data_IF_639995527058
#
_entry.id   IF_639995527058
#
_cell.length_a   1.000
_cell.length_b   1.000
_cell.length_c   1.000
_cell.angle_alpha   90.00
_cell.angle_beta   90.00
_cell.angle_gamma   90.00
#
_symmetry.space_group_name_H-M   'P 1'
#
loop_
_entity.id
_entity.type
_entity.pdbx_description
1 polymer ?
#
# COMPACT_ATOMS: atom_id res chain seq x y z
N UNK A 1 31.92 57.23 27.99
CA UNK A 1 32.50 57.14 26.93
C UNK A 1 33.50 56.70 26.58
N UNK A 2 33.48 55.70 25.63
CA UNK A 2 34.27 54.94 24.71
C UNK A 2 33.53 53.91 23.79
N UNK A 3 33.74 54.38 22.34
CA UNK A 3 32.42 54.00 20.67
C UNK A 3 33.82 52.69 20.48
N UNK A 4 33.37 51.71 20.47
CA UNK A 4 33.86 50.75 19.40
C UNK A 4 33.03 49.92 19.00
N UNK A 5 32.38 50.47 17.45
CA UNK A 5 32.49 49.86 16.14
C UNK A 5 32.15 48.80 15.92
N UNK A 6 31.48 48.79 14.60
CA UNK A 6 30.66 47.87 14.03
C UNK A 6 31.98 46.66 13.87
N UNK A 7 31.64 45.58 13.57
CA UNK A 7 32.21 44.17 12.64
C UNK A 7 30.79 43.89 12.26
N UNK A 8 30.58 43.42 11.17
CA UNK A 8 29.05 43.05 10.75
C UNK A 8 29.97 42.04 10.09
N UNK A 9 29.71 40.51 10.29
CA UNK A 9 29.59 39.26 9.87
C UNK A 9 28.57 39.30 9.06
N UNK A 10 28.37 39.58 7.89
CA UNK A 10 27.72 39.09 6.56
C UNK A 10 27.71 37.62 6.81
N UNK A 11 26.61 37.31 7.00
CA UNK A 11 25.56 36.50 7.35
C UNK A 11 25.54 35.88 5.85
N UNK A 12 26.21 34.79 5.77
CA UNK A 12 26.27 33.79 4.47
C UNK A 12 24.64 33.16 4.26
N UNK A 13 23.39 33.86 3.56
CA UNK A 13 22.59 33.48 3.52
C UNK A 13 22.94 31.95 2.46
N UNK A 14 22.59 31.16 3.23
CA UNK A 14 22.93 29.82 3.01
C UNK A 14 21.17 29.87 2.59
N UNK A 15 20.98 29.66 1.08
CA UNK A 15 20.03 29.08 0.11
C UNK A 15 19.61 27.90 0.70
N UNK A 16 18.45 27.96 1.24
CA UNK A 16 17.84 26.13 1.74
C UNK A 16 17.28 26.01 0.59
N UNK A 17 17.70 26.38 -0.99
CA UNK A 17 17.47 25.11 -1.89
C UNK A 17 17.51 23.63 -1.52
N UNK A 18 16.08 23.01 -1.11
CA UNK A 18 15.93 21.72 -0.65
C UNK A 18 16.25 21.03 -2.09
N UNK A 19 17.65 20.84 -2.40
CA UNK A 19 17.53 19.42 -3.86
C UNK A 19 17.00 18.18 -3.09
N UNK A 20 15.51 18.17 -3.94
CA UNK A 20 14.94 17.12 -3.84
C UNK A 20 16.10 16.07 -4.28
N UNK A 21 16.95 15.48 -3.49
CA UNK A 21 17.54 14.11 -3.78
C UNK A 21 16.63 13.39 -4.26
N UNK A 22 16.68 13.06 -5.87
CA UNK A 22 15.66 11.91 -6.46
C UNK A 22 15.53 10.52 -5.89
N UNK A 23 14.51 10.86 -4.54
CA UNK A 23 14.83 9.31 -3.97
C UNK A 23 14.34 8.25 -5.12
N UNK A 24 15.06 7.11 -5.61
CA UNK A 24 15.31 6.03 -6.43
C UNK A 24 13.87 5.73 -6.95
N UNK A 25 13.83 6.50 -7.77
CA UNK A 25 12.12 5.82 -8.26
C UNK A 25 11.69 4.35 -8.17
N UNK A 26 10.74 4.21 -7.01
CA UNK A 26 10.41 2.90 -6.75
C UNK A 26 10.23 1.95 -8.21
N UNK A 27 9.88 0.45 -7.65
CA UNK A 27 9.27 -0.37 -8.86
C UNK A 27 7.97 0.11 -9.16
N UNK A 28 7.85 -0.10 -10.40
CA UNK A 28 6.04 0.34 -10.71
C UNK A 28 5.32 -1.02 -10.40
N UNK A 29 4.15 -0.99 -9.42
CA UNK A 29 3.81 -2.27 -8.69
C UNK A 29 2.88 -2.70 -9.79
N UNK A 30 2.83 -2.56 -11.44
CA UNK A 30 2.26 -3.34 -12.12
C UNK A 30 3.27 -3.75 -12.98
N UNK A 31 4.20 -3.87 -13.51
CA UNK A 31 4.85 -4.13 -14.09
C UNK A 31 6.34 -4.70 -13.95
N UNK A 32 6.26 -4.08 -12.53
CA UNK A 32 8.12 -4.69 -11.83
C UNK A 32 9.29 -3.19 -12.39
N UNK A 33 9.01 -2.67 -13.67
CA UNK A 33 10.12 -1.89 -14.20
C UNK A 33 10.23 -0.57 -13.22
N UNK A 34 11.31 -0.18 -13.54
CA UNK A 34 11.77 1.15 -12.98
C UNK A 34 10.45 2.45 -12.79
N UNK A 35 9.81 2.90 -11.92
CA UNK A 35 8.98 4.39 -12.23
C UNK A 35 9.70 5.25 -12.31
N UNK A 36 8.55 5.84 -13.53
CA UNK A 36 8.80 7.40 -13.59
C UNK A 36 8.28 8.17 -12.36
N UNK A 37 8.75 8.73 -12.06
CA UNK A 37 8.98 10.06 -10.91
C UNK A 37 7.75 11.33 -10.96
N UNK A 38 7.38 11.25 -12.42
CA UNK A 38 6.63 12.52 -12.67
C UNK A 38 5.01 11.31 -12.58
N UNK A 39 5.11 10.36 -13.00
CA UNK A 39 4.09 9.42 -12.56
C UNK A 39 3.76 8.76 -11.42
N UNK A 40 2.99 9.50 -10.79
CA UNK A 40 2.75 9.37 -9.18
C UNK A 40 1.11 9.53 -9.50
N UNK A 41 0.65 9.13 -7.44
CA UNK A 41 -0.34 8.62 -7.05
C UNK A 41 0.29 8.82 -6.07
N UNK A 42 -0.89 9.11 -4.60
CA UNK A 42 -0.66 9.33 -3.33
C UNK A 42 -1.49 7.74 -2.79
N UNK A 43 -1.22 7.07 -2.48
CA UNK A 43 -1.40 5.84 -1.48
C UNK A 43 -1.13 5.72 -0.14
N UNK A 44 -1.69 6.00 0.76
CA UNK A 44 -1.38 5.93 2.20
C UNK A 44 -0.31 7.05 2.81
N UNK A 45 -0.75 8.19 2.02
CA UNK A 45 0.52 9.16 2.44
C UNK A 45 1.71 9.09 1.93
N UNK A 46 1.60 7.99 0.76
CA UNK A 46 3.13 7.81 0.08
C UNK A 46 3.09 7.81 -1.08
N UNK A 47 3.92 8.31 -1.86
CA UNK A 47 3.86 8.66 -3.54
C UNK A 47 4.16 7.03 -3.89
N UNK A 48 3.29 6.70 -4.78
CA UNK A 48 3.45 5.36 -5.63
C UNK A 48 3.68 5.77 -7.36
N UNK A 49 4.79 5.45 -7.33
CA UNK A 49 5.02 6.00 -9.14
C UNK A 49 4.89 4.40 -9.72
N UNK A 50 4.80 4.90 -11.20
CA UNK A 50 4.28 4.55 -12.13
C UNK A 50 5.41 4.19 -13.43
N UNK A 51 5.58 3.00 -14.48
CA UNK A 51 6.33 3.42 -15.49
C UNK A 51 6.05 4.40 -16.37
N UNK A 52 4.69 3.99 -16.52
CA UNK A 52 4.14 4.58 -18.19
C UNK A 52 2.40 4.96 -17.10
N UNK A 53 1.76 5.96 -17.94
CA UNK A 53 0.18 6.05 -17.64
C UNK A 53 -0.94 4.82 -17.90
N UNK A 54 -0.29 3.80 -18.47
CA UNK A 54 -1.40 2.62 -19.11
C UNK A 54 -0.82 1.85 -17.36
N UNK A 55 0.27 1.77 -16.88
CA UNK A 55 -0.06 1.07 -15.53
C UNK A 55 -0.62 2.32 -14.48
N UNK A 56 -0.47 3.98 -14.10
CA UNK A 56 -1.12 4.28 -13.86
C UNK A 56 -2.70 3.85 -13.56
N UNK A 57 -3.13 3.59 -14.89
CA UNK A 57 -4.88 3.53 -15.31
C UNK A 57 -5.06 2.20 -14.55
N UNK A 58 -4.02 1.36 -14.99
CA UNK A 58 -4.60 -0.06 -14.45
C UNK A 58 -4.82 -0.50 -12.79
N UNK A 59 -3.79 0.63 -12.08
CA UNK A 59 -3.50 0.50 -11.00
C UNK A 59 -4.96 0.89 -10.53
N UNK A 60 -5.31 2.04 -11.02
CA UNK A 60 -6.17 3.21 -10.36
C UNK A 60 -7.57 2.11 -10.84
N UNK A 61 -7.75 1.63 -11.76
CA UNK A 61 -9.12 0.86 -11.92
C UNK A 61 -9.60 -0.35 -11.09
N UNK A 62 -8.32 -0.48 -10.08
CA UNK A 62 -8.19 -1.69 -9.07
C UNK A 62 -8.73 -0.70 -7.55
N UNK A 63 -8.78 0.79 -7.41
CA UNK A 63 -9.04 1.75 -6.61
C UNK A 63 -10.69 1.80 -6.45
N UNK A 64 -11.63 1.25 -5.45
CA UNK A 64 -13.19 1.50 -5.03
C UNK A 64 -13.13 2.85 -4.83
N UNK A 65 -13.70 3.52 -6.10
CA UNK A 65 -14.50 4.56 -5.59
C UNK A 65 -15.84 5.00 -5.74
N UNK A 66 -16.29 5.26 -4.93
CA UNK A 66 -17.72 5.67 -4.27
C UNK A 66 -18.65 6.78 -4.67
N UNK A 67 -17.54 7.93 -4.62
CA UNK A 67 -17.69 9.05 -4.96
C UNK A 67 -17.55 10.04 -3.51
N UNK A 68 -17.82 11.65 -3.73
CA UNK A 68 -17.57 11.70 -2.34
C UNK A 68 -18.59 11.36 -0.97
N UNK A 69 -19.71 11.10 -1.64
CA UNK A 69 -21.14 11.02 -0.56
C UNK A 69 -21.04 11.61 1.01
N UNK A 70 -21.60 11.09 1.98
CA UNK A 70 -21.00 11.99 3.20
C UNK A 70 -19.78 11.76 4.19
N UNK A 71 -19.07 12.92 4.50
CA UNK A 71 -18.47 12.77 5.38
C UNK A 71 -18.46 12.08 6.45
N UNK A 72 -17.62 11.17 7.05
CA UNK A 72 -17.50 10.40 7.78
C UNK A 72 -17.66 10.51 9.58
N UNK A 73 -17.27 12.12 9.56
CA UNK A 73 -16.47 12.89 11.05
C UNK A 73 -18.10 13.83 11.00
N UNK A 74 -18.62 14.38 10.23
CA UNK A 74 -19.38 15.47 10.34
C UNK A 74 -20.90 15.11 9.64
N UNK A 75 -21.09 14.06 8.94
CA UNK A 75 -22.20 13.90 8.21
C UNK A 75 -22.62 14.14 6.50
N UNK A 76 -21.36 15.66 6.72
CA UNK A 76 -21.98 16.63 5.83
C UNK A 76 -21.76 15.92 4.75
N UNK A 77 -21.51 16.95 3.47
CA UNK A 77 -21.69 16.64 2.04
C UNK A 77 -19.87 16.95 1.93
N UNK A 78 -19.30 15.80 1.19
CA UNK A 78 -17.95 15.33 1.29
C UNK A 78 -17.40 16.06 -0.31
N UNK A 79 -16.01 16.60 -0.13
CA UNK A 79 -15.74 17.23 -1.79
C UNK A 79 -14.60 16.38 -2.67
N UNK A 80 -15.13 16.04 -3.48
CA UNK A 80 -13.80 15.13 -4.14
C UNK A 80 -12.36 15.69 -4.06
N UNK A 81 -12.01 17.22 -4.16
CA UNK A 81 -10.55 17.20 -3.84
C UNK A 81 -9.90 17.19 -2.83
N UNK A 82 -10.88 16.59 -1.54
CA UNK A 82 -10.74 15.54 -0.22
C UNK A 82 -10.02 14.30 -0.56
N UNK A 83 -10.47 13.83 -1.73
CA UNK A 83 -10.09 12.16 -1.82
C UNK A 83 -8.82 12.07 -1.48
N UNK A 84 -8.26 11.03 -0.73
CA UNK A 84 -7.26 10.13 -0.94
C UNK A 84 -7.34 8.88 -0.79
N UNK A 85 -6.22 7.66 -1.16
CA UNK A 85 -6.37 6.14 -0.91
C UNK A 85 -5.94 5.90 -0.49
N UNK A 86 -6.86 5.61 0.56
CA UNK A 86 -6.71 4.01 1.39
C UNK A 86 -6.78 2.62 1.12
N UNK A 87 -5.06 2.01 1.45
CA UNK A 87 -5.15 0.56 1.23
C UNK A 87 -5.14 0.00 2.89
N UNK A 88 -5.60 -0.92 2.29
CA UNK A 88 -5.62 -1.95 3.85
C UNK A 88 -5.56 -3.28 3.25
N UNK A 89 -4.58 -3.97 4.14
CA UNK A 89 -4.55 -5.25 4.41
C UNK A 89 -4.72 -6.12 5.62
N UNK A 90 -5.57 -7.55 5.20
CA UNK A 90 -5.82 -8.31 5.99
C UNK A 90 -5.20 -9.61 6.08
N UNK A 91 -4.47 -10.48 6.78
CA UNK A 91 -4.40 -11.89 6.84
C UNK A 91 -6.14 -12.39 6.49
N UNK A 92 -5.87 -13.29 6.19
CA UNK A 92 -7.20 -13.98 6.41
C UNK A 92 -6.78 -15.81 5.82
N UNK A 93 -7.12 -16.17 7.37
CA UNK A 93 -7.27 -17.61 7.12
C UNK A 93 -8.07 -18.39 6.81
N UNK A 94 -8.55 -19.35 6.34
CA UNK A 94 -9.75 -20.46 6.35
C UNK A 94 -9.23 -21.83 7.09
N UNK A 95 -10.43 -22.21 7.19
CA UNK A 95 -10.13 -24.14 7.69
C UNK A 95 -10.33 -25.57 6.60
N UNK A 96 -10.51 -24.83 5.54
CA UNK A 96 -10.33 -25.60 4.01
C UNK A 96 -10.33 -24.83 2.68
N UNK A 97 -9.80 -25.36 1.73
CA UNK A 97 -10.00 -24.74 0.41
C UNK A 97 -11.00 -24.36 -0.18
N UNK A 98 -11.93 -25.20 0.30
CA UNK A 98 -13.43 -24.63 -0.06
C UNK A 98 -13.96 -23.23 0.20
N UNK A 99 -13.56 -22.76 1.61
CA UNK A 99 -14.03 -21.54 1.95
C UNK A 99 -12.88 -20.74 1.63
N UNK A 100 -11.79 -21.23 0.73
CA UNK A 100 -10.34 -19.89 0.48
C UNK A 100 -11.42 -19.72 -0.45
N UNK A 101 -11.51 -20.84 -1.25
CA UNK A 101 -12.47 -20.81 -2.99
C UNK A 101 -13.44 -19.85 -3.01
N UNK A 102 -14.56 -20.06 -2.18
CA UNK A 102 -15.84 -19.06 -1.94
C UNK A 102 -15.77 -17.49 -1.76
N UNK A 103 -14.16 -17.67 -0.76
CA UNK A 103 -14.18 -16.23 -0.16
C UNK A 103 -13.50 -15.76 -1.50
N UNK A 104 -12.65 -16.02 -2.18
CA UNK A 104 -12.15 -15.53 -3.50
C UNK A 104 -13.10 -15.38 -4.47
N UNK A 105 -13.68 -16.03 -4.83
CA UNK A 105 -15.16 -15.68 -5.93
C UNK A 105 -15.71 -14.54 -5.17
N UNK A 106 -16.11 -14.54 -3.77
CA UNK A 106 -17.27 -13.36 -3.51
C UNK A 106 -16.27 -11.75 -3.83
N UNK A 107 -14.95 -12.26 -3.30
CA UNK A 107 -14.00 -10.65 -3.67
C UNK A 107 -13.68 -10.56 -4.72
N UNK A 108 -13.91 -11.39 -6.04
CA UNK A 108 -12.94 -11.00 -7.06
C UNK A 108 -11.95 -11.69 -7.44
N UNK A 109 -11.32 -12.36 -6.53
CA UNK A 109 -9.81 -12.88 -6.62
C UNK A 109 -8.98 -12.85 -7.44
N UNK A 110 -8.10 -11.94 -8.56
CA UNK A 110 -7.73 -13.38 -9.36
C UNK A 110 -7.03 -14.38 -9.45
N UNK A 111 -7.66 -15.39 -10.33
CA UNK A 111 -7.03 -16.62 -10.60
C UNK A 111 -5.82 -16.84 -11.80
N UNK A 112 -5.38 -16.38 -11.29
CA UNK A 112 -4.10 -16.15 -12.31
C UNK A 112 -3.61 -17.31 -11.57
N UNK A 113 -3.01 -18.34 -11.61
CA UNK A 113 -2.05 -19.73 -11.72
C UNK A 113 -0.72 -18.87 -11.93
N UNK A 114 0.01 -18.80 -10.92
CA UNK A 114 1.48 -18.47 -10.29
C UNK A 114 1.90 -19.42 -10.58
N UNK A 115 3.39 -19.67 -11.40
CA UNK A 115 4.32 -20.63 -10.73
C UNK A 115 5.51 -20.32 -10.16
N UNK A 116 6.45 -20.96 -9.75
CA UNK A 116 7.04 -20.77 -9.21
C UNK A 116 8.38 -20.30 -9.97
N UNK A 117 9.29 -19.61 -9.63
CA UNK A 117 9.76 -18.70 -10.94
C UNK A 117 11.23 -17.73 -10.00
N UNK A 118 11.65 -16.97 -10.24
CA UNK A 118 12.88 -16.29 -9.95
C UNK A 118 12.03 -15.03 -8.35
N UNK A 119 12.76 -15.67 -7.41
CA UNK A 119 12.62 -14.36 -5.95
C UNK A 119 12.44 -13.06 -6.92
N UNK A 120 11.63 -12.20 -6.29
CA UNK A 120 11.48 -11.27 -6.08
C UNK A 120 12.32 -10.19 -5.15
N UNK A 121 12.54 -10.47 -4.48
CA UNK A 121 13.81 -10.22 -3.43
C UNK A 121 15.14 -10.43 -3.92
N UNK A 122 15.99 -11.97 -3.89
CA UNK A 122 17.33 -12.31 -4.21
C UNK A 122 17.72 -12.42 -5.53
N UNK A 123 16.37 -12.73 -6.63
CA UNK A 123 16.64 -13.13 -7.69
C UNK A 123 16.93 -14.62 -7.87
N UNK A 124 17.29 -15.62 -6.99
CA UNK A 124 17.27 -17.06 -6.59
C UNK A 124 16.08 -17.91 -7.32
N UNK A 125 16.07 -19.18 -7.60
CA UNK A 125 15.38 -19.85 -8.00
C UNK A 125 13.91 -19.79 -6.85
N UNK A 126 12.74 -19.69 -6.87
CA UNK A 126 12.00 -19.45 -5.76
C UNK A 126 11.67 -21.18 -5.82
N UNK A 127 10.64 -21.19 -4.45
CA UNK A 127 10.09 -22.79 -4.43
C UNK A 127 8.82 -22.44 -4.21
N UNK A 128 7.98 -23.62 -4.51
CA UNK A 128 6.95 -23.61 -4.77
C UNK A 128 6.13 -23.06 -3.11
N UNK A 129 6.35 -24.39 -2.03
CA UNK A 129 5.68 -23.91 -0.91
C UNK A 129 5.80 -22.66 0.04
N UNK A 130 7.13 -22.11 -0.43
CA UNK A 130 7.55 -20.39 0.04
C UNK A 130 6.62 -19.29 -0.71
N UNK A 131 5.32 -19.32 -0.37
CA UNK A 131 4.62 -18.15 -1.18
C UNK A 131 3.83 -17.26 0.15
N UNK A 132 3.27 -16.02 -0.82
CA UNK A 132 2.52 -15.41 -0.34
C UNK A 132 1.24 -15.32 -0.96
N UNK A 133 0.09 -15.69 -0.86
CA UNK A 133 -0.92 -14.91 -1.73
C UNK A 133 -1.80 -14.05 -1.37
N UNK A 134 -1.38 -12.87 -2.07
CA UNK A 134 -2.05 -11.48 -2.36
C UNK A 134 -3.27 -11.20 -3.24
N UNK A 135 -4.39 -11.08 -3.01
CA UNK A 135 -5.76 -10.91 -3.72
C UNK A 135 -5.91 -12.09 -4.49
N UNK A 136 -5.50 -13.41 -4.21
CA UNK A 136 -5.21 -14.98 -4.75
C UNK A 136 -4.09 -14.77 -5.90
N UNK A 137 -3.47 -13.51 -5.89
CA UNK A 137 -2.32 -13.71 -6.76
C UNK A 137 -0.70 -14.47 -5.95
N UNK A 138 -0.39 -15.73 -6.33
CA UNK A 138 1.26 -16.39 -5.30
C UNK A 138 2.14 -15.34 -5.91
N UNK A 139 2.49 -14.98 -4.64
CA UNK A 139 4.63 -14.84 -4.90
C UNK A 139 5.24 -15.64 -4.31
N UNK A 140 5.90 -15.88 -5.22
CA UNK A 140 7.09 -17.25 -4.66
C UNK A 140 8.17 -16.67 -4.37
N UNK A 141 9.31 -17.43 -2.82
CA UNK A 141 10.25 -16.96 -2.95
C UNK A 141 11.34 -17.79 -2.52
N UNK A 142 12.39 -18.02 -2.60
CA UNK A 142 13.59 -18.89 -2.39
C UNK A 142 13.96 -19.11 -1.11
N UNK A 143 13.00 -18.78 -0.41
CA UNK A 143 13.24 -19.06 1.06
C UNK A 143 11.96 -18.55 2.55
N UNK A 144 11.97 -19.22 3.26
CA UNK A 144 10.98 -18.67 4.47
C UNK A 144 11.44 -16.93 4.85
N UNK A 145 12.79 -16.96 5.19
CA UNK A 145 13.01 -15.74 5.28
C UNK A 145 12.88 -13.88 4.15
N UNK A 146 12.86 -14.53 2.92
CA UNK A 146 12.18 -14.09 2.12
C UNK A 146 10.91 -13.47 1.86
N UNK A 147 10.23 -14.82 2.45
CA UNK A 147 8.40 -14.61 2.24
C UNK A 147 8.34 -13.67 3.63
N UNK A 148 9.15 -14.36 4.87
CA UNK A 148 8.67 -13.35 6.11
C UNK A 148 8.45 -11.60 5.67
N UNK A 149 9.73 -11.75 5.15
CA UNK A 149 10.11 -9.80 4.82
C UNK A 149 9.15 -9.19 3.84
N UNK A 150 8.52 -10.30 3.00
CA UNK A 150 7.93 -9.86 1.94
C UNK A 150 6.47 -9.64 2.60
N UNK A 151 6.04 -10.35 3.31
CA UNK A 151 4.57 -10.36 4.26
C UNK A 151 4.81 -9.19 5.48
N UNK A 152 5.79 -8.67 6.05
CA UNK A 152 5.99 -7.89 7.15
C UNK A 152 5.77 -6.46 6.55
N UNK A 153 6.43 -6.01 5.23
CA UNK A 153 6.10 -5.28 4.13
C UNK A 153 4.85 -4.78 3.40
N UNK A 154 3.78 -6.28 3.55
CA UNK A 154 2.42 -5.86 3.35
C UNK A 154 1.82 -5.08 4.31
N UNK A 155 2.40 -5.07 6.04
CA UNK A 155 1.54 -4.52 6.78
C UNK A 155 0.26 -5.35 7.15
N UNK A 156 -0.12 -6.08 7.54
CA UNK A 156 -0.94 -7.02 7.16
C UNK A 156 -1.71 -6.91 8.57
N UNK A 157 -3.18 -6.91 8.67
CA UNK A 157 -3.54 -6.89 10.09
C UNK A 157 -3.48 -8.47 10.24
N UNK A 158 -3.33 -9.15 11.43
CA UNK A 158 -3.66 -10.15 11.88
C UNK A 158 -4.97 -10.43 11.88
N UNK A 159 -5.55 -11.89 11.31
CA UNK A 159 -7.23 -12.36 11.26
C UNK A 159 -7.10 -12.77 13.01
N UNK A 160 -8.27 -13.26 13.32
CA UNK A 160 -9.30 -13.34 14.32
C UNK A 160 -9.14 -15.04 14.38
N UNK A 161 -7.84 -15.64 13.51
CA UNK A 161 -8.08 -17.51 14.05
C UNK A 161 -8.93 -18.15 13.40
N UNK A 162 -10.53 -17.14 13.04
CA UNK A 162 -11.09 -17.62 12.65
C UNK A 162 -11.95 -17.63 10.77
N UNK A 163 -12.33 -19.27 11.09
CA UNK A 163 -12.59 -18.74 9.49
C UNK A 163 -13.46 -17.96 8.79
N UNK A 164 -13.58 -16.85 8.21
CA UNK A 164 -14.89 -15.63 7.91
C UNK A 164 -15.82 -16.65 7.13
N UNK A 165 -15.86 -17.52 6.62
CA UNK A 165 -16.71 -18.35 6.11
C UNK A 165 -17.89 -19.44 6.63
N UNK A 166 -17.10 -20.40 7.39
CA UNK A 166 -17.55 -21.04 8.02
C UNK A 166 -18.12 -20.41 10.10
N UNK A 167 -17.01 -19.83 10.48
CA UNK A 167 -16.76 -19.52 11.92
C UNK A 167 -15.58 -20.25 12.62
N UNK A 168 -15.31 -21.59 12.06
CA UNK A 168 -14.56 -23.10 12.56
C UNK A 168 -12.91 -22.28 12.86
N UNK A 169 -12.45 -22.52 13.57
CA UNK A 169 -10.90 -22.54 13.26
C UNK A 169 -10.67 -22.43 11.98
N UNK A 170 -9.39 -21.74 11.77
CA UNK A 170 -8.82 -21.80 11.00
C UNK A 170 -7.20 -22.55 10.44
N UNK A 171 -6.47 -22.57 9.27
CA UNK A 171 -5.70 -23.24 9.17
C UNK A 171 -4.47 -21.95 8.54
N UNK A 172 -3.35 -22.10 8.75
CA UNK A 172 -2.81 -20.77 7.93
C UNK A 172 -1.97 -21.26 6.97
N UNK A 173 -2.14 -22.93 6.37
CA UNK A 173 -1.97 -23.73 5.34
C UNK A 173 -2.94 -22.30 3.91
N UNK A 174 -4.46 -22.79 4.45
CA UNK A 174 -5.17 -22.01 3.53
C UNK A 174 -5.45 -20.17 3.59
N UNK A 175 -4.56 -19.44 3.92
CA UNK A 175 -4.01 -17.96 4.04
C UNK A 175 -3.96 -17.49 2.89
N UNK A 176 -4.66 -15.88 3.04
CA UNK A 176 -4.56 -14.98 1.89
C UNK A 176 -4.29 -13.47 2.38
N UNK A 177 -3.81 -12.62 1.65
CA UNK A 177 -3.19 -11.77 2.43
C UNK A 177 -4.36 -10.53 1.38
N UNK A 178 -5.45 -10.48 2.06
CA UNK A 178 -6.80 -9.28 1.32
C UNK A 178 -6.02 -8.23 1.03
N UNK A 179 -5.68 -7.38 0.78
CA UNK A 179 -5.59 -5.96 0.22
C UNK A 179 -6.33 -5.17 -0.54
N UNK A 180 -7.06 -4.14 -0.13
CA UNK A 180 -8.20 -3.23 -0.87
C UNK A 180 -8.00 -2.08 -0.78
N UNK A 181 -8.14 -1.38 -1.86
CA UNK A 181 -7.72 0.25 -1.87
C UNK A 181 -9.11 1.00 -2.09
N UNK A 182 -9.34 1.77 -1.65
CA UNK A 182 -10.61 2.87 -1.64
C UNK A 182 -10.33 4.11 -1.43
N UNK A 183 -10.90 5.23 -2.41
CA UNK A 183 -10.90 5.98 -1.95
C UNK A 183 -11.51 6.92 -0.87
N UNK A 184 -11.28 7.60 -0.33
CA UNK A 184 -11.90 8.55 0.76
C UNK A 184 -12.33 9.72 0.73
N UNK A 185 -13.37 10.07 0.70
CA UNK A 185 -13.83 11.77 0.95
C UNK A 185 -14.04 12.20 2.26
N UNK A 186 -14.10 13.47 2.89
CA UNK A 186 -13.97 14.62 3.68
C UNK A 186 -14.74 15.67 3.38
N UNK A 187 -15.40 16.50 3.96
CA UNK A 187 -15.93 17.57 3.96
C UNK A 187 -14.80 18.60 3.99
N UNK A 188 -13.48 18.51 4.45
CA UNK A 188 -12.57 19.37 4.13
C UNK A 188 -11.24 18.84 4.93
N UNK A 189 -10.33 20.00 4.72
CA UNK A 189 -8.93 19.29 4.63
C UNK A 189 -8.62 18.40 6.13
N UNK A 190 -9.26 19.13 7.05
CA UNK A 190 -8.80 19.09 8.61
C UNK A 190 -9.44 17.35 8.88
N UNK A 191 -10.47 17.06 8.38
CA UNK A 191 -11.44 15.87 8.66
C UNK A 191 -10.09 14.88 7.11
N UNK A 192 -9.42 14.97 6.46
CA UNK A 192 -8.76 14.76 5.80
C UNK A 192 -7.44 14.12 6.39
N UNK A 193 -7.12 15.48 6.54
CA UNK A 193 -5.97 15.32 7.87
C UNK A 193 -5.82 14.72 9.15
N UNK A 194 -6.83 14.96 9.57
CA UNK A 194 -7.16 13.66 10.95
C UNK A 194 -7.23 12.48 10.88
N UNK A 195 -7.84 12.11 9.55
CA UNK A 195 -8.29 10.54 8.78
C UNK A 195 -6.35 9.91 8.52
N UNK A 196 -6.00 11.04 7.72
CA UNK A 196 -4.58 10.36 7.23
C UNK A 196 -3.71 10.77 8.73
N UNK A 197 -4.07 11.32 9.41
CA UNK A 197 -2.92 10.93 11.04
C UNK A 197 -3.40 9.67 11.34
N UNK A 198 -4.75 9.27 11.86
CA UNK A 198 -5.35 8.07 12.25
C UNK A 198 -4.76 7.12 11.34
N UNK A 199 -4.43 6.59 10.41
CA UNK A 199 -4.51 5.36 9.73
C UNK A 199 -3.05 5.05 9.23
N UNK A 200 -2.65 6.38 8.56
CA UNK A 200 -1.26 6.24 7.71
C UNK A 200 -0.09 6.51 8.87
N UNK A 201 -0.37 7.16 9.90
CA UNK A 201 0.72 7.17 10.62
C UNK A 201 1.58 5.64 11.31
N UNK A 202 2.73 5.50 10.76
CA UNK A 202 4.16 4.58 11.16
C UNK A 202 3.33 4.28 12.38
N UNK A 203 2.96 2.94 12.77
CA UNK A 203 2.96 1.99 13.88
C UNK A 203 4.05 1.91 13.66
#
# INVERSE_FOLDING_TARGET
MKKKLAIIPVALLLVYGGVATAEKAGKCPISGKAANPKITIEVNGKAVGFCCNNCKKSYTATIVNKGPGKCQYSGKAAKKSTGLIHETSQLVSFCCNNCAGKYAKANKFSKKTSKPGKCPISGKAAEADQFVSVNGTKTFFCCGNCKKKHTAALAAKADSGKCPISGKAANSATQVVHTKRETKYFCCNNCRAKYAKANFAKK
#
